data_IF_086620402700
#
_entry.id   IF_086620402700
#
_cell.length_a   1.000
_cell.length_b   1.000
_cell.length_c   1.000
_cell.angle_alpha   90.00
_cell.angle_beta   90.00
_cell.angle_gamma   90.00
#
_symmetry.space_group_name_H-M   'P 1'
#
loop_
_entity.id
_entity.type
_entity.pdbx_description
1 polymer ?
#
# COMPACT_ATOMS: atom_id res chain seq x y z
N UNK A 1 6.65 -6.94 19.20
CA UNK A 1 5.51 -6.29 19.69
C UNK A 1 4.40 -6.05 18.69
N UNK A 2 4.81 -6.21 17.65
CA UNK A 2 3.54 -7.04 16.60
C UNK A 2 2.98 -7.56 16.66
N UNK A 3 3.70 -9.00 16.92
CA UNK A 3 3.06 -10.61 16.88
C UNK A 3 2.56 -10.74 18.35
N UNK A 4 3.46 -9.76 19.44
CA UNK A 4 2.19 -10.08 20.54
C UNK A 4 1.37 -9.30 19.99
N UNK A 5 1.05 -7.92 19.69
CA UNK A 5 -0.21 -7.15 19.72
C UNK A 5 -1.19 -7.89 18.58
N UNK A 6 -1.09 -8.46 17.36
CA UNK A 6 -2.17 -9.43 16.50
C UNK A 6 -2.24 -11.23 17.43
N UNK A 7 -1.88 -11.05 17.88
CA UNK A 7 -2.19 -12.68 19.52
C UNK A 7 -3.00 -11.77 19.87
N UNK A 8 -2.87 -10.48 20.59
CA UNK A 8 -3.81 -10.30 21.26
C UNK A 8 -5.18 -9.39 20.72
N UNK A 9 -5.05 -9.03 19.71
CA UNK A 9 -6.12 -8.62 18.81
C UNK A 9 -6.94 -9.89 18.29
N UNK A 10 -6.63 -10.90 17.87
CA UNK A 10 -6.98 -12.15 17.86
C UNK A 10 -7.85 -12.99 19.07
N UNK A 11 -6.90 -13.22 19.78
CA UNK A 11 -7.36 -13.62 21.05
C UNK A 11 -8.41 -12.98 21.82
N UNK A 12 -8.94 -11.37 21.77
CA UNK A 12 -10.45 -10.83 22.41
C UNK A 12 -11.40 -10.34 21.34
N UNK A 13 -10.90 -11.04 20.32
CA UNK A 13 -12.11 -11.07 19.04
C UNK A 13 -12.82 -12.85 18.77
N UNK A 14 -14.00 -12.45 19.23
CA UNK A 14 -14.67 -13.91 18.43
C UNK A 14 -14.70 -14.21 16.98
N UNK A 15 -15.09 -12.79 16.93
CA UNK A 15 -14.65 -12.91 14.90
C UNK A 15 -13.57 -12.58 14.23
N UNK A 16 -13.53 -13.15 12.73
CA UNK A 16 -12.22 -12.62 12.48
C UNK A 16 -12.16 -10.96 12.10
N UNK A 17 -11.13 -10.39 12.21
CA UNK A 17 -11.02 -9.00 12.13
C UNK A 17 -9.99 -8.38 10.99
N UNK A 18 -10.27 -7.30 10.21
CA UNK A 18 -9.70 -6.99 9.20
C UNK A 18 -8.63 -5.68 9.82
N UNK A 19 -7.32 -5.89 9.82
CA UNK A 19 -6.17 -5.28 9.80
C UNK A 19 -5.38 -4.51 8.84
N UNK A 20 -5.45 -3.22 8.78
CA UNK A 20 -4.74 -2.42 7.45
C UNK A 20 -3.11 -2.30 8.25
N UNK A 21 -2.33 -2.30 7.01
CA UNK A 21 -0.65 -2.67 8.03
C UNK A 21 0.04 -1.80 6.46
N UNK A 22 0.79 -1.04 6.61
CA UNK A 22 1.87 -0.47 5.42
C UNK A 22 3.41 -1.03 5.70
N UNK A 23 3.19 -2.25 6.78
CA UNK A 23 4.84 -2.56 7.31
C UNK A 23 4.48 -4.06 6.12
N UNK A 24 5.76 -4.10 5.43
CA UNK A 24 6.57 -5.04 4.71
C UNK A 24 6.14 -6.62 5.53
N UNK A 25 6.21 -7.56 4.84
CA UNK A 25 5.75 -8.78 5.16
C UNK A 25 7.72 -9.17 5.44
N UNK A 26 7.74 -10.35 6.33
CA UNK A 26 9.17 -10.95 6.63
C UNK A 26 9.54 -10.90 7.74
N UNK A 27 10.83 -11.57 8.08
CA UNK A 27 11.39 -12.15 9.30
C UNK A 27 12.29 -10.73 10.12
N UNK A 28 11.79 -10.47 11.32
CA UNK A 28 12.16 -9.60 11.87
C UNK A 28 13.02 -9.57 13.15
N UNK A 29 14.05 -9.52 14.09
CA UNK A 29 13.92 -9.06 15.52
C UNK A 29 12.73 -9.63 16.64
N UNK A 30 11.97 -9.56 16.35
CA UNK A 30 10.79 -10.04 17.18
C UNK A 30 9.85 -11.20 16.48
N UNK A 31 10.45 -11.89 15.52
CA UNK A 31 9.79 -12.40 14.80
C UNK A 31 9.20 -12.79 13.41
N UNK A 32 8.42 -13.18 12.85
CA UNK A 32 7.58 -12.88 11.45
C UNK A 32 6.46 -12.02 11.79
N UNK A 33 6.08 -11.33 10.52
CA UNK A 33 5.48 -10.31 10.54
C UNK A 33 4.41 -10.51 9.20
N UNK A 34 3.29 -10.70 8.75
CA UNK A 34 2.44 -10.64 9.85
C UNK A 34 2.07 -12.59 9.96
N UNK A 35 2.15 -12.60 11.44
CA UNK A 35 2.12 -14.30 12.06
C UNK A 35 0.86 -14.87 11.48
N UNK A 36 1.14 -16.19 10.76
CA UNK A 36 0.65 -17.18 10.10
C UNK A 36 -0.41 -17.79 10.61
N UNK A 37 0.09 -17.99 12.25
CA UNK A 37 -1.09 -18.64 12.79
C UNK A 37 -2.42 -17.85 13.19
N UNK A 38 -2.02 -16.10 13.18
CA UNK A 38 -3.25 -15.67 13.13
C UNK A 38 -3.80 -14.93 12.04
N UNK A 39 -3.18 -15.32 10.83
CA UNK A 39 -3.65 -14.53 9.37
C UNK A 39 -4.03 -15.60 8.23
N UNK A 40 -5.71 -15.39 8.38
CA UNK A 40 -6.27 -16.37 7.72
C UNK A 40 -5.93 -15.98 6.03
N UNK A 41 -5.81 -14.91 5.58
CA UNK A 41 -5.78 -14.26 4.23
C UNK A 41 -5.22 -12.63 4.61
N UNK A 42 -4.50 -12.23 3.28
CA UNK A 42 -4.22 -11.03 2.90
C UNK A 42 -4.53 -10.55 1.38
N UNK A 43 -5.02 -9.54 1.65
CA UNK A 43 -5.11 -8.20 0.16
C UNK A 43 -4.60 -7.49 0.07
N UNK A 44 -3.09 -7.28 -1.28
CA UNK A 44 -2.01 -7.03 -1.41
C UNK A 44 -2.16 -6.05 -2.57
N UNK A 45 -2.49 -4.44 -2.36
CA UNK A 45 -2.63 -3.63 -3.52
C UNK A 45 -1.11 -3.08 -3.98
N UNK A 46 -0.50 -3.56 -4.98
CA UNK A 46 0.29 -2.96 -5.58
C UNK A 46 0.35 -2.01 -6.69
N UNK A 47 1.14 -1.07 -6.46
CA UNK A 47 1.49 -0.05 -7.30
C UNK A 47 2.34 0.21 -8.06
N UNK A 48 2.56 1.34 -9.41
CA UNK A 48 3.39 1.26 -9.99
C UNK A 48 4.49 2.29 -8.89
N UNK A 49 5.94 1.43 -9.01
CA UNK A 49 6.91 2.06 -7.90
C UNK A 49 7.11 3.98 -8.20
N UNK A 50 7.11 4.35 -9.23
CA UNK A 50 7.43 5.62 -9.55
C UNK A 50 6.23 6.03 -9.16
N UNK A 51 4.96 5.93 -9.45
CA UNK A 51 3.85 6.96 -9.16
C UNK A 51 3.49 7.01 -7.41
N UNK A 52 4.20 5.15 -6.97
CA UNK A 52 4.48 5.65 -5.70
C UNK A 52 5.57 6.64 -5.25
N UNK A 53 6.87 6.83 -5.67
CA UNK A 53 7.68 8.09 -5.35
C UNK A 53 6.85 9.47 -5.31
N UNK A 54 6.64 9.39 -6.01
CA UNK A 54 5.11 10.81 -6.66
C UNK A 54 4.52 10.97 -6.05
N UNK A 55 3.99 10.09 -4.94
CA UNK A 55 2.83 10.05 -3.84
C UNK A 55 3.36 10.40 -2.91
N UNK A 56 4.73 9.87 -2.37
CA UNK A 56 5.55 9.82 -1.28
C UNK A 56 6.35 11.21 -0.90
N UNK A 57 6.49 11.72 -2.29
CA UNK A 57 7.50 13.04 -2.25
C UNK A 57 6.47 14.25 -2.09
N UNK A 58 5.31 14.07 -2.24
CA UNK A 58 3.94 15.20 -1.77
C UNK A 58 3.56 15.14 -0.83
N UNK A 59 3.61 13.81 -0.37
CA UNK A 59 2.93 13.20 1.16
C UNK A 59 3.49 14.02 2.24
N UNK A 60 4.89 13.44 2.15
CA UNK A 60 6.31 14.00 2.97
C UNK A 60 7.07 15.59 2.33
N UNK A 61 6.01 16.16 2.13
CA UNK A 61 7.19 17.17 1.07
C UNK A 61 8.35 17.33 0.80
N UNK A 62 8.87 16.10 0.43
CA UNK A 62 10.34 16.02 -0.01
C UNK A 62 10.51 15.54 -1.77
N UNK A 63 11.93 15.76 -2.09
CA UNK A 63 12.38 15.71 -3.61
C UNK A 63 11.96 14.54 -4.11
N UNK A 64 11.46 14.48 -5.20
CA UNK A 64 11.71 13.38 -6.35
C UNK A 64 12.43 12.55 -6.17
N UNK A 65 13.97 12.78 -5.92
CA UNK A 65 15.12 12.10 -5.46
C UNK A 65 15.58 11.43 -4.14
N UNK A 66 14.79 11.97 -3.45
CA UNK A 66 14.49 11.41 -1.90
C UNK A 66 13.36 10.77 -2.17
N UNK A 67 12.58 10.66 -2.70
CA UNK A 67 11.34 9.80 -2.05
C UNK A 67 12.18 8.13 -3.51
N UNK A 68 12.62 8.60 -4.47
CA UNK A 68 13.12 7.50 -5.32
C UNK A 68 14.18 6.88 -4.32
N UNK A 69 14.96 7.22 -3.97
CA UNK A 69 16.17 6.85 -2.82
C UNK A 69 15.54 6.03 -1.51
N UNK A 70 14.47 6.62 -0.84
CA UNK A 70 13.78 5.57 -0.04
C UNK A 70 12.76 4.64 -0.68
N UNK A 71 11.99 4.32 -1.81
CA UNK A 71 11.35 3.57 -2.50
C UNK A 71 12.25 2.00 -2.39
N UNK A 72 13.92 2.69 -3.12
CA UNK A 72 14.77 1.84 -3.45
C UNK A 72 15.40 1.44 -1.98
N UNK A 73 15.11 1.58 -0.97
CA UNK A 73 15.88 1.83 0.37
C UNK A 73 15.19 0.41 1.44
N UNK A 74 16.55 -0.89 1.17
CA UNK A 74 15.91 -1.71 2.05
C UNK A 74 15.75 -2.11 3.38
N UNK A 75 15.69 -0.98 3.70
CA UNK A 75 15.41 -0.52 5.54
C UNK A 75 15.04 0.67 5.87
N UNK A 76 14.22 0.94 4.54
CA UNK A 76 13.52 2.61 5.16
C UNK A 76 12.06 2.40 5.74
N UNK A 77 11.80 3.29 6.81
CA UNK A 77 11.12 3.14 7.73
C UNK A 77 10.22 4.38 7.82
N UNK A 78 8.99 4.67 7.98
CA UNK A 78 8.25 5.64 8.37
C UNK A 78 7.65 6.10 9.49
N UNK A 79 8.75 6.83 10.16
CA UNK A 79 7.99 7.15 11.91
C UNK A 79 6.82 8.03 11.40
N UNK A 80 5.73 7.18 12.67
CA UNK A 80 4.38 8.15 13.06
C UNK A 80 4.43 8.79 14.33
N UNK A 81 4.84 9.84 13.59
CA UNK A 81 4.57 10.88 15.32
C UNK A 81 3.49 11.50 15.14
N UNK A 82 2.55 10.68 15.48
CA UNK A 82 1.05 11.03 16.38
C UNK A 82 1.22 11.58 18.07
N UNK A 83 1.11 12.90 17.84
CA UNK A 83 1.32 13.49 19.58
C UNK A 83 0.15 12.86 20.52
N UNK A 84 -0.90 12.85 19.89
CA UNK A 84 -2.12 12.88 20.23
C UNK A 84 -1.82 11.42 21.35
N UNK A 85 -1.30 10.48 20.75
CA UNK A 85 -1.12 8.99 21.09
C UNK A 85 0.00 8.58 21.59
N UNK A 86 0.85 9.05 22.12
CA UNK A 86 1.70 8.98 23.18
C UNK A 86 2.60 7.61 22.32
N UNK A 87 2.40 7.29 21.49
CA UNK A 87 2.55 6.33 20.49
C UNK A 87 3.76 6.23 19.54
N UNK A 88 4.88 6.12 19.55
CA UNK A 88 5.63 6.38 18.08
C UNK A 88 6.18 4.67 17.70
N UNK A 89 5.08 4.65 17.15
CA UNK A 89 5.15 3.78 16.27
C UNK A 89 6.25 3.42 15.03
N UNK A 90 7.17 2.55 14.62
CA UNK A 90 7.78 2.76 12.89
C UNK A 90 6.96 1.36 12.23
N UNK A 91 6.89 1.88 10.93
CA UNK A 91 5.89 0.98 10.10
C UNK A 91 7.48 0.97 8.93
N UNK A 92 7.81 -0.25 9.55
CA UNK A 92 9.27 -0.91 8.34
C UNK A 92 8.55 -1.54 7.02
N UNK A 93 8.65 -0.60 6.09
CA UNK A 93 7.81 -0.48 4.27
C UNK A 93 9.15 -1.40 3.61
N UNK A 94 10.75 -0.77 4.10
CA UNK A 94 11.60 -1.85 3.25
C UNK A 94 11.44 -1.14 1.94
N UNK A 95 12.67 -1.64 0.76
CA UNK A 95 12.17 -0.71 -0.58
C UNK A 95 11.36 -1.61 -1.22
N UNK A 96 10.22 -1.38 -2.29
CA UNK A 96 9.21 -1.40 -2.75
C UNK A 96 9.43 -3.09 -3.48
N UNK A 97 10.56 -3.46 -4.00
CA UNK A 97 10.76 -4.87 -4.77
C UNK A 97 10.91 -5.62 -3.45
N UNK A 98 11.51 -5.67 -1.97
CA UNK A 98 11.27 -6.86 -0.76
C UNK A 98 10.06 -6.37 -0.08
N UNK A 99 9.52 -5.28 -0.44
CA UNK A 99 8.14 -5.31 -0.18
C UNK A 99 6.84 -6.07 -0.62
N UNK A 100 7.01 -5.86 -2.04
CA UNK A 100 6.39 -6.87 -2.78
C UNK A 100 6.43 -8.01 -2.90
N UNK A 101 7.93 -8.76 -2.70
CA UNK A 101 8.59 -10.53 -2.68
C UNK A 101 8.02 -10.76 -1.31
N UNK A 102 8.14 -10.11 -0.03
CA UNK A 102 7.80 -10.09 1.43
C UNK A 102 6.38 -10.91 1.41
N UNK A 103 5.45 -10.03 0.80
CA UNK A 103 4.23 -10.54 1.11
C UNK A 103 3.98 -11.82 -0.10
N UNK A 104 4.29 -11.63 -1.75
CA UNK A 104 4.11 -12.98 -2.03
C UNK A 104 4.38 -14.07 -1.49
N UNK A 105 5.58 -14.20 -0.95
CA UNK A 105 5.81 -15.32 0.03
C UNK A 105 5.77 -15.86 1.53
N UNK A 106 4.44 -15.16 1.76
CA UNK A 106 2.89 -15.80 2.79
C UNK A 106 3.40 -16.99 2.25
N UNK A 107 2.93 -17.61 3.90
CA UNK A 107 2.18 -19.40 3.10
C UNK A 107 0.81 -18.93 3.14
N UNK A 108 0.12 -18.27 3.63
CA UNK A 108 -1.32 -18.11 3.62
C UNK A 108 -1.45 -17.46 2.28
N UNK A 109 -3.06 -17.41 1.76
CA UNK A 109 -3.43 -17.20 0.82
C UNK A 109 -3.10 -15.55 0.77
N UNK A 110 -3.09 -15.23 -0.74
CA UNK A 110 -2.63 -13.46 -1.06
C UNK A 110 -3.29 -13.37 -2.37
N UNK A 111 -4.21 -12.26 -2.04
CA UNK A 111 -4.55 -11.83 -3.35
C UNK A 111 -4.13 -10.71 -3.61
N UNK A 112 -2.90 -10.39 -5.06
CA UNK A 112 -2.42 -8.89 -5.36
C UNK A 112 -3.10 -8.34 -6.30
N UNK A 113 -3.50 -7.12 -6.15
CA UNK A 113 -4.40 -6.73 -6.66
C UNK A 113 -3.54 -5.12 -7.12
N UNK A 114 -3.78 -4.44 -8.61
CA UNK A 114 -2.95 -3.29 -9.13
C UNK A 114 -4.01 -2.21 -8.74
N UNK A 115 -3.35 -1.37 -8.09
CA UNK A 115 -4.17 0.09 -7.74
C UNK A 115 -4.35 0.75 -9.05
N UNK A 116 -4.16 0.33 -10.00
CA UNK A 116 -4.32 0.70 -11.71
C UNK A 116 -5.55 0.36 -12.13
N UNK A 117 -5.70 -1.08 -12.27
CA UNK A 117 -7.06 -1.92 -12.24
C UNK A 117 -8.07 -1.63 -11.01
N UNK A 118 -7.77 -1.21 -9.91
CA UNK A 118 -8.92 -0.87 -9.07
C UNK A 118 -9.65 0.09 -9.54
N UNK A 119 -9.22 1.24 -10.09
CA UNK A 119 -9.25 3.13 -10.88
C UNK A 119 -10.24 2.29 -12.40
N UNK A 120 -9.76 1.43 -13.04
CA UNK A 120 -10.01 0.99 -14.73
C UNK A 120 -11.65 -0.32 -14.25
N UNK A 121 -11.22 -0.59 -13.43
CA UNK A 121 -12.20 -2.26 -13.36
C UNK A 121 -12.57 -2.70 -11.84
N UNK A 122 -13.27 -0.84 -11.06
CA UNK A 122 -13.85 -1.48 -9.76
C UNK A 122 -14.66 -2.35 -9.67
N UNK A 123 -15.62 -2.53 -10.56
CA UNK A 123 -16.60 -3.95 -10.04
C UNK A 123 -15.85 -4.95 -9.84
N UNK A 124 -15.14 -5.45 -10.96
CA UNK A 124 -14.71 -6.73 -11.06
C UNK A 124 -13.58 -6.71 -9.76
N UNK A 125 -13.14 -6.06 -9.19
CA UNK A 125 -11.99 -5.93 -8.34
C UNK A 125 -12.37 -6.39 -6.98
N UNK A 126 -13.51 -5.33 -6.62
CA UNK A 126 -14.08 -5.00 -5.62
C UNK A 126 -14.94 -6.82 -5.38
N UNK A 127 -15.28 -6.89 -6.05
CA UNK A 127 -16.06 -8.62 -6.87
C UNK A 127 -15.19 -9.79 -6.05
N UNK A 128 -14.28 -9.44 -6.79
CA UNK A 128 -13.34 -10.28 -6.44
C UNK A 128 -12.51 -10.13 -5.00
N UNK A 129 -12.36 -9.47 -4.37
CA UNK A 129 -11.81 -9.05 -3.04
C UNK A 129 -12.82 -9.64 -2.00
N UNK A 130 -14.03 -9.09 -2.14
CA UNK A 130 -15.32 -9.56 -1.52
C UNK A 130 -15.48 -11.48 -1.44
N UNK A 131 -15.46 -12.17 -2.61
CA UNK A 131 -15.30 -13.57 -2.77
C UNK A 131 -14.21 -13.90 -2.47
N UNK A 132 -12.77 -13.18 -2.37
CA UNK A 132 -11.38 -14.02 -2.01
C UNK A 132 -11.57 -13.82 -0.48
N UNK A 133 -12.08 -12.83 0.55
CA UNK A 133 -12.64 -12.29 1.77
C UNK A 133 -13.85 -13.67 1.81
N UNK A 134 -14.53 -14.17 1.73
CA UNK A 134 -15.29 -14.59 1.30
C UNK A 134 -17.10 -13.90 2.28
N UNK A 135 -17.32 -12.83 1.88
CA UNK A 135 -17.80 -11.74 2.36
C UNK A 135 -18.61 -11.30 1.23
N UNK A 136 -20.12 -11.61 2.10
CA UNK A 136 -21.52 -11.50 1.35
C UNK A 136 -21.95 -10.32 2.23
N UNK A 137 -21.61 -9.42 1.27
CA UNK A 137 -22.39 -7.60 1.07
C UNK A 137 -23.74 -7.34 1.00
N UNK A 138 -23.87 -6.80 2.58
CA UNK A 138 -25.59 -6.19 2.87
C UNK A 138 -26.44 -5.42 1.88
N UNK A 139 -25.26 -4.83 0.67
CA UNK A 139 -25.30 -3.91 -0.38
C UNK A 139 -24.82 -4.35 -1.41
N UNK A 140 -24.98 -3.57 -2.44
CA UNK A 140 -24.77 -3.84 -3.57
C UNK A 140 -23.45 -3.45 -4.08
N UNK A 141 -22.68 -4.14 -5.02
CA UNK A 141 -20.99 -3.37 -5.25
C UNK A 141 -21.28 -2.19 -5.86
N UNK A 142 -21.93 -1.54 -6.49
CA UNK A 142 -22.56 -0.16 -7.20
C UNK A 142 -22.39 0.86 -5.93
N UNK A 143 -23.39 0.36 -4.74
CA UNK A 143 -23.59 1.52 -3.85
C UNK A 143 -21.96 1.25 -2.99
N UNK A 144 -20.97 0.16 -2.86
CA UNK A 144 -19.98 0.29 -2.09
C UNK A 144 -18.81 1.49 -3.42
N UNK A 145 -19.11 1.17 -4.21
CA UNK A 145 -18.12 2.26 -5.25
C UNK A 145 -18.32 3.54 -4.78
N UNK A 146 -19.34 3.92 -5.37
CA UNK A 146 -20.29 4.70 -4.66
C UNK A 146 -20.19 5.65 -3.39
N UNK A 147 -20.12 4.90 -2.28
CA UNK A 147 -19.67 5.22 -0.75
C UNK A 147 -18.12 5.79 -0.87
N UNK A 148 -17.08 4.85 -1.66
CA UNK A 148 -15.83 4.83 -1.22
C UNK A 148 -15.58 6.04 -3.00
N UNK A 149 -16.21 6.57 -3.78
CA UNK A 149 -15.91 7.43 -4.74
C UNK A 149 -15.08 8.66 -4.00
N UNK A 150 -14.51 8.74 -5.32
CA UNK A 150 -12.82 9.68 -4.86
C UNK A 150 -13.24 11.33 -4.15
N UNK A 151 -14.64 11.91 -4.68
CA UNK A 151 -14.81 13.06 -4.19
C UNK A 151 -15.93 12.80 -2.69
N UNK A 152 -16.61 12.04 -2.32
CA UNK A 152 -16.79 11.56 -1.24
C UNK A 152 -16.15 11.25 -0.31
N UNK A 153 -14.98 10.41 -0.63
CA UNK A 153 -13.79 10.28 0.35
C UNK A 153 -13.29 11.72 1.16
N UNK A 154 -13.12 12.54 -0.57
CA UNK A 154 -12.26 14.11 -0.04
C UNK A 154 -13.40 15.24 0.43
N UNK A 155 -14.15 14.92 0.36
CA UNK A 155 -15.09 15.51 1.26
C UNK A 155 -15.34 15.12 2.68
N UNK A 156 -15.35 13.77 2.99
CA UNK A 156 -15.23 13.43 4.53
C UNK A 156 -13.60 13.36 5.00
N UNK A 157 -12.67 13.89 4.14
CA UNK A 157 -11.38 13.79 4.97
C UNK A 157 -11.45 15.41 5.15
N UNK A 158 -12.36 16.50 4.24
CA UNK A 158 -12.20 17.65 4.70
C UNK A 158 -13.42 17.97 6.19
N UNK A 159 -14.02 17.38 6.21
CA UNK A 159 -15.53 17.46 7.17
C UNK A 159 -14.93 16.98 8.46
N UNK A 160 -14.54 15.32 8.13
CA UNK A 160 -14.44 14.68 9.44
C UNK A 160 -13.20 14.57 9.68
N UNK A 161 -11.82 15.24 9.03
CA UNK A 161 -10.37 14.55 8.60
C UNK A 161 -10.25 13.55 8.45
N UNK A 162 -9.06 12.83 8.20
CA UNK A 162 -8.49 11.44 8.05
C UNK A 162 -6.99 11.03 8.92
N UNK A 163 -7.40 9.91 9.60
CA UNK A 163 -6.02 9.53 10.23
C UNK A 163 -4.49 9.79 9.88
N UNK A 164 -4.66 9.33 8.28
CA UNK A 164 -3.57 9.50 7.67
C UNK A 164 -3.10 10.56 7.19
N UNK A 165 -4.46 11.70 7.23
CA UNK A 165 -3.50 12.68 6.28
C UNK A 165 -2.72 13.27 7.25
N UNK A 166 -1.69 13.86 5.96
CA UNK A 166 -0.19 14.38 6.29
C UNK A 166 -0.76 15.72 7.08
N UNK A 167 0.21 16.23 7.83
CA UNK A 167 -0.44 17.76 8.44
C UNK A 167 -0.13 19.10 7.04
N UNK A 168 0.14 18.53 6.38
CA UNK A 168 0.96 19.22 5.04
C UNK A 168 0.21 19.17 4.03
N UNK A 169 -0.97 18.00 3.51
CA UNK A 169 -1.34 18.02 2.74
C UNK A 169 -2.50 17.05 2.84
N UNK A 170 -3.57 17.11 1.90
CA UNK A 170 -4.80 16.07 2.13
C UNK A 170 -4.25 14.73 1.42
N UNK A 171 -4.81 13.90 2.00
CA UNK A 171 -4.78 12.58 1.74
C UNK A 171 -5.24 11.93 0.07
N UNK A 172 -6.52 12.47 0.32
CA UNK A 172 -7.32 12.48 -1.14
C UNK A 172 -7.47 13.86 -2.07
N UNK A 173 -6.30 13.36 -2.86
CA UNK A 173 -5.72 14.51 -3.86
C UNK A 173 -6.18 14.52 -5.38
N UNK A 174 -6.09 13.19 -5.81
CA UNK A 174 -6.39 13.13 -7.53
C UNK A 174 -6.34 11.91 -7.88
N UNK A 175 -6.60 10.91 -7.07
CA UNK A 175 -6.71 9.68 -7.07
C UNK A 175 -6.44 8.57 -8.49
N UNK A 176 -5.82 9.20 -9.18
CA UNK A 176 -4.95 8.91 -10.18
C UNK A 176 -3.89 8.37 -10.39
N UNK A 177 -3.73 7.62 -11.71
CA UNK A 177 -2.33 6.44 -12.25
C UNK A 177 -1.69 7.77 -13.05
N UNK A 178 -0.49 7.25 -13.13
CA UNK A 178 0.78 7.43 -14.46
C UNK A 178 1.04 9.28 -13.84
N UNK A 179 0.71 9.28 -12.82
CA UNK A 179 1.33 10.94 -12.71
C UNK A 179 2.89 11.03 -12.78
N UNK A 180 3.86 10.00 -12.54
CA UNK A 180 4.94 9.78 -13.22
C UNK A 180 5.73 10.51 -14.41
N UNK A 181 4.29 10.27 -15.02
CA UNK A 181 4.90 10.80 -16.88
C UNK A 181 4.93 12.15 -17.08
N UNK A 182 4.38 13.40 -15.95
CA UNK A 182 4.46 14.56 -15.42
C UNK A 182 6.05 14.99 -15.17
N UNK A 183 7.16 14.14 -14.87
CA UNK A 183 7.84 14.17 -14.47
C UNK A 183 9.31 13.50 -15.03
N UNK A 184 10.22 14.06 -15.47
CA UNK A 184 11.70 13.67 -16.35
C UNK A 184 11.82 12.34 -16.32
N UNK A 185 11.60 11.72 -17.46
CA UNK A 185 12.19 9.54 -17.14
C UNK A 185 13.05 9.83 -16.31
N UNK A 186 13.90 10.51 -16.70
CA UNK A 186 15.33 10.29 -15.74
C UNK A 186 14.88 10.07 -14.45
N UNK A 187 14.54 10.77 -13.72
CA UNK A 187 14.45 10.63 -12.71
C UNK A 187 13.81 9.38 -11.82
N UNK A 188 13.18 8.33 -12.43
CA UNK A 188 13.15 7.14 -12.09
C UNK A 188 13.74 5.99 -12.29
N UNK A 189 14.97 6.33 -13.02
CA UNK A 189 15.86 5.21 -13.84
C UNK A 189 16.35 4.32 -12.62
N UNK A 190 16.50 4.51 -11.28
CA UNK A 190 17.01 3.83 -10.62
C UNK A 190 16.02 2.79 -9.85
N UNK A 191 14.32 3.24 -10.02
CA UNK A 191 13.44 2.38 -9.73
C UNK A 191 13.42 1.29 -10.84
N UNK A 192 13.55 1.83 -11.94
CA UNK A 192 13.39 1.04 -12.96
C UNK A 192 14.24 -0.28 -13.08
N UNK A 193 15.27 0.23 -12.71
CA UNK A 193 17.11 -0.71 -13.23
C UNK A 193 16.62 -1.76 -12.01
N UNK A 194 16.37 -1.16 -10.12
CA UNK A 194 16.35 -2.31 -9.76
C UNK A 194 15.28 -3.21 -9.34
N UNK A 195 14.21 -2.49 -10.10
CA UNK A 195 12.69 -3.25 -10.03
C UNK A 195 11.75 -3.88 -11.35
N UNK A 196 13.46 -3.47 -12.10
CA UNK A 196 12.83 -4.27 -14.15
C UNK A 196 12.03 -5.18 -13.94
N UNK A 197 12.51 -6.54 -12.97
CA UNK A 197 11.65 -7.78 -13.41
C UNK A 197 10.38 -7.88 -12.72
N UNK A 198 10.43 -7.18 -11.65
CA UNK A 198 8.47 -7.20 -11.09
C UNK A 198 7.76 -6.11 -11.44
N UNK A 199 8.76 -4.74 -11.93
CA UNK A 199 7.72 -4.13 -12.97
C UNK A 199 6.93 -4.31 -13.84
N UNK A 200 7.88 -5.63 -14.83
CA UNK A 200 7.63 -6.46 -16.27
C UNK A 200 6.88 -7.14 -15.98
N UNK A 201 6.32 -7.89 -14.93
CA UNK A 201 5.60 -9.03 -14.26
C UNK A 201 4.32 -8.21 -14.22
N UNK A 202 4.36 -7.41 -13.44
CA UNK A 202 3.03 -6.42 -13.21
C UNK A 202 2.33 -5.49 -14.33
N UNK A 203 3.44 -5.79 -15.45
CA UNK A 203 3.25 -5.18 -16.70
C UNK A 203 3.36 -3.68 -16.52
N UNK A 204 4.35 -2.75 -15.55
CA UNK A 204 4.75 -1.89 -16.12
C UNK A 204 5.64 -1.40 -17.09
N UNK A 205 5.10 -0.54 -17.97
CA UNK A 205 6.43 -0.48 -18.80
C UNK A 205 7.65 0.43 -18.60
N UNK A 206 8.78 0.14 -18.83
CA UNK A 206 10.27 0.56 -18.18
C UNK A 206 10.07 1.70 -19.73
N UNK A 207 11.00 2.40 -19.02
CA UNK A 207 11.14 4.13 -19.63
C UNK A 207 12.33 3.78 -20.98
N UNK A 208 13.06 3.17 -20.51
CA UNK A 208 14.77 2.71 -20.62
C UNK A 208 14.54 1.54 -21.88
N UNK A 209 15.39 1.31 -23.06
CA UNK A 209 15.63 0.20 -23.63
C UNK A 209 16.67 -0.50 -22.67
N UNK A 210 16.37 -1.87 -22.59
CA UNK A 210 17.57 -2.82 -22.48
C UNK A 210 18.37 -2.91 -23.46
N UNK A 211 19.84 -2.88 -22.79
CA UNK A 211 21.23 -2.86 -23.74
C UNK A 211 20.82 -4.42 -23.90
N UNK A 212 20.65 -4.72 -24.85
CA UNK A 212 20.90 -6.41 -25.22
C UNK A 212 22.20 -6.67 -25.66
#
# INVERSE_FOLDING_TARGET
RWSQAQKLLVSKNENNIILKTHNAAGKYDFGFFPQEEFTLNAIYVVRDPRDVAVSYSKHFKTSIRDAVRRINSETHSIKQDNPKEGNKGAEFTSSWRSHVNGWRNCTFPILIIKYEDLLEHPTENISEILQFMKISPKIKVEDILKLTDFNNLSDKERDDGFSEASPHTNFFRNGTKSQWKKIPSKSFRSIEINNEKLMTEFGYKLTFKQKN
#
